data_IF_707872634919
#
_entry.id   IF_707872634919
#
_cell.length_a   1.000
_cell.length_b   1.000
_cell.length_c   1.000
_cell.angle_alpha   90.00
_cell.angle_beta   90.00
_cell.angle_gamma   90.00
#
_symmetry.space_group_name_H-M   'P 1'
#
loop_
_entity.id
_entity.type
_entity.pdbx_description
1 polymer ?
#
# COMPACT_ATOMS: atom_id res chain seq x y z
N UNK A 1 -27.39 0.44 11.38
CA UNK A 1 -26.43 1.94 10.81
C UNK A 1 -25.23 1.23 10.13
N UNK A 2 -26.05 0.26 9.10
CA UNK A 2 -25.23 0.13 8.29
C UNK A 2 -25.30 0.98 6.66
N UNK A 3 -26.64 1.18 6.29
CA UNK A 3 -27.22 2.00 5.43
C UNK A 3 -26.31 3.32 4.53
N UNK A 4 -25.08 3.47 5.64
CA UNK A 4 -24.66 4.64 5.32
C UNK A 4 -22.71 4.49 4.94
N UNK A 5 -22.31 3.10 4.75
CA UNK A 5 -21.13 2.92 3.99
C UNK A 5 -20.54 3.44 2.69
N UNK A 6 -21.78 3.01 2.05
CA UNK A 6 -20.96 3.06 0.62
C UNK A 6 -21.26 4.60 0.26
N UNK A 7 -22.42 5.23 0.69
CA UNK A 7 -22.71 6.87 1.19
C UNK A 7 -21.48 7.88 0.71
N UNK A 8 -20.95 7.52 2.60
CA UNK A 8 -19.92 8.02 2.86
C UNK A 8 -18.35 8.00 2.25
N UNK A 9 -18.30 6.69 1.70
CA UNK A 9 -16.95 6.00 0.95
C UNK A 9 -17.20 6.75 -0.31
N UNK A 10 -17.90 6.74 -1.15
CA UNK A 10 -18.17 7.97 -1.90
C UNK A 10 -18.31 8.95 -1.91
N UNK A 11 -18.53 9.71 -1.02
CA UNK A 11 -18.76 11.14 -0.44
C UNK A 11 -16.88 11.37 -0.27
N UNK A 12 -16.32 10.68 0.19
CA UNK A 12 -14.94 10.80 0.93
C UNK A 12 -14.32 11.44 -0.35
N UNK A 13 -14.19 9.98 -1.17
CA UNK A 13 -13.57 9.66 -2.42
C UNK A 13 -13.76 10.40 -3.27
N UNK A 14 -14.85 11.41 -3.10
CA UNK A 14 -14.85 12.34 -4.56
C UNK A 14 -14.47 13.91 -3.81
N UNK A 15 -14.46 13.74 -2.26
CA UNK A 15 -13.08 14.70 -1.90
C UNK A 15 -12.20 14.61 -1.37
N UNK A 16 -11.20 13.66 -1.58
CA UNK A 16 -10.05 12.93 -1.74
C UNK A 16 -9.72 13.44 -3.03
N UNK A 17 -10.43 12.86 -4.29
CA UNK A 17 -9.53 13.32 -5.71
C UNK A 17 -9.64 15.03 -5.73
N UNK A 18 -11.17 15.48 -5.25
CA UNK A 18 -11.14 17.09 -5.93
C UNK A 18 -9.40 17.54 -4.70
N UNK A 19 -9.08 17.60 -3.91
CA UNK A 19 -8.25 18.04 -3.14
C UNK A 19 -6.86 17.58 -3.97
N UNK A 20 -6.59 16.62 -4.28
CA UNK A 20 -5.51 16.02 -4.94
C UNK A 20 -5.43 16.74 -6.05
N UNK A 21 -6.37 17.01 -6.68
CA UNK A 21 -6.05 17.71 -8.00
C UNK A 21 -5.60 19.43 -7.76
N UNK A 22 -6.24 20.22 -6.66
CA UNK A 22 -6.24 21.23 -6.09
C UNK A 22 -4.63 21.16 -5.61
N UNK A 23 -4.38 19.87 -4.67
CA UNK A 23 -2.86 20.09 -4.88
C UNK A 23 -1.70 19.89 -5.52
N UNK A 24 -1.82 19.29 -6.40
CA UNK A 24 -1.15 18.91 -7.57
C UNK A 24 -0.89 20.36 -8.63
N UNK A 25 -1.31 21.42 -8.36
CA UNK A 25 -0.94 23.10 -9.12
C UNK A 25 0.07 23.09 -8.53
N UNK A 26 1.76 23.25 -8.93
CA UNK A 26 2.93 23.72 -8.15
C UNK A 26 3.35 25.38 -8.70
N UNK A 27 2.32 25.47 -10.35
CA UNK A 27 3.21 26.49 -10.93
C UNK A 27 3.11 27.93 -10.52
N UNK A 28 2.47 28.54 -9.26
CA UNK A 28 2.03 29.81 -8.68
C UNK A 28 3.04 30.01 -8.15
N UNK A 29 4.35 29.09 -7.51
CA UNK A 29 5.08 29.50 -6.23
C UNK A 29 6.36 30.22 -6.96
N UNK A 30 7.07 29.35 -7.60
CA UNK A 30 7.96 30.20 -8.60
C UNK A 30 8.00 31.76 -9.02
N UNK A 31 6.12 32.05 -9.77
CA UNK A 31 5.64 33.22 -10.46
C UNK A 31 5.93 33.96 -9.29
N UNK A 32 5.08 33.60 -8.10
CA UNK A 32 4.81 34.65 -6.97
C UNK A 32 6.20 35.50 -6.11
N UNK A 33 7.39 34.33 -6.39
CA UNK A 33 8.84 34.70 -6.13
C UNK A 33 9.37 35.73 -7.08
N UNK A 34 9.33 35.57 -7.94
CA UNK A 34 9.63 36.80 -8.59
C UNK A 34 9.20 37.82 -9.48
N UNK A 35 7.33 37.49 -9.26
CA UNK A 35 7.02 39.10 -9.02
C UNK A 35 7.09 39.67 -7.74
N UNK A 36 7.27 39.21 -6.47
CA UNK A 36 7.67 39.65 -5.30
C UNK A 36 9.17 40.45 -5.46
N UNK A 37 10.16 40.13 -6.24
CA UNK A 37 11.75 40.73 -6.38
C UNK A 37 11.58 41.18 -7.60
N UNK A 38 10.79 41.87 -8.24
CA UNK A 38 10.67 42.61 -8.73
C UNK A 38 9.80 44.26 -8.42
N UNK A 39 8.81 43.80 -7.76
CA UNK A 39 8.31 44.50 -6.82
C UNK A 39 9.23 45.35 -5.18
N UNK A 40 9.83 44.22 -4.84
CA UNK A 40 11.11 44.68 -4.29
C UNK A 40 12.43 46.21 -4.78
N UNK A 41 12.58 45.74 -6.13
CA UNK A 41 13.05 46.30 -7.08
C UNK A 41 13.31 48.10 -7.56
N UNK A 42 11.40 48.18 -7.34
CA UNK A 42 10.98 49.46 -6.97
C UNK A 42 10.16 49.94 -8.51
N UNK A 43 9.91 48.92 -8.92
CA UNK A 43 9.18 49.02 -10.03
C UNK A 43 7.76 50.10 -9.97
N UNK A 44 7.47 51.28 -10.85
CA UNK A 44 6.74 52.29 -10.51
C UNK A 44 5.27 52.42 -11.30
N UNK A 45 4.59 53.04 -11.18
CA UNK A 45 3.34 53.42 -12.05
C UNK A 45 2.15 52.12 -12.28
N UNK A 46 1.78 51.98 -13.43
CA UNK A 46 0.65 50.64 -13.73
C UNK A 46 1.12 49.48 -13.58
N UNK A 47 2.28 49.03 -13.72
CA UNK A 47 2.97 47.63 -13.57
C UNK A 47 3.60 47.40 -12.43
N UNK A 48 2.96 47.88 -11.22
CA UNK A 48 3.30 48.11 -10.16
C UNK A 48 1.82 47.52 -9.52
N UNK A 49 0.88 48.21 -10.07
CA UNK A 49 -0.38 48.36 -9.54
C UNK A 49 -0.98 46.01 -10.33
N UNK A 50 -0.69 46.00 -11.47
CA UNK A 50 -0.76 44.93 -11.92
C UNK A 50 -0.04 43.74 -11.68
N UNK A 51 1.48 44.11 -10.82
CA UNK A 51 2.51 42.70 -10.35
C UNK A 51 1.37 42.76 -8.71
N UNK A 52 1.12 43.97 -8.09
CA UNK A 52 0.51 43.85 -6.80
C UNK A 52 -0.87 42.72 -6.55
N UNK A 53 -2.15 43.41 -7.76
CA UNK A 53 -2.84 42.36 -8.08
C UNK A 53 -2.77 40.37 -8.39
N UNK A 54 -2.14 40.62 -9.40
CA UNK A 54 -1.54 39.40 -9.43
C UNK A 54 -0.37 38.85 -8.12
N UNK A 55 -0.03 39.12 -7.45
CA UNK A 55 0.86 38.88 -6.09
C UNK A 55 -0.15 38.57 -5.04
N UNK A 56 -1.20 39.03 -5.15
CA UNK A 56 -2.36 38.98 -4.09
C UNK A 56 -2.98 38.07 -4.41
N UNK A 57 -3.31 37.41 -6.08
CA UNK A 57 -3.96 36.20 -6.38
C UNK A 57 -3.33 35.28 -6.14
N UNK A 58 -2.40 35.10 -6.55
CA UNK A 58 -1.27 34.02 -6.00
C UNK A 58 -1.11 33.53 -4.64
N UNK A 59 -0.85 34.49 -3.32
CA UNK A 59 -0.78 34.40 -2.07
C UNK A 59 -1.97 34.00 -1.69
N UNK A 60 -3.67 34.18 -2.65
CA UNK A 60 -4.64 33.54 -2.16
C UNK A 60 -4.29 31.98 -3.14
N UNK A 61 -4.21 32.17 -4.02
CA UNK A 61 -4.16 30.55 -4.66
C UNK A 61 -3.29 29.61 -3.71
N UNK A 62 -2.36 30.18 -2.96
CA UNK A 62 -1.48 29.27 -2.00
C UNK A 62 -2.19 29.04 -0.81
N UNK A 63 -2.86 30.03 -0.36
CA UNK A 63 -3.59 30.06 0.99
C UNK A 63 -4.58 28.93 0.49
N UNK A 64 -5.21 28.56 -0.24
CA UNK A 64 -6.48 27.68 -0.43
C UNK A 64 -5.54 26.87 -0.90
N UNK A 65 -4.35 26.41 -1.60
CA UNK A 65 -3.37 25.26 -1.52
C UNK A 65 -3.27 24.39 -0.56
N UNK A 66 -2.92 25.19 0.73
CA UNK A 66 -2.25 25.01 1.57
C UNK A 66 -3.11 24.37 2.28
N UNK A 67 -4.55 25.28 2.39
CA UNK A 67 -5.79 24.67 3.37
C UNK A 67 -6.03 23.60 2.81
N UNK A 68 -6.30 23.36 1.12
CA UNK A 68 -6.35 21.78 0.51
C UNK A 68 -5.40 20.78 1.15
N UNK A 69 -4.21 21.20 1.35
CA UNK A 69 -3.47 20.40 1.79
C UNK A 69 -3.09 19.48 3.75
N UNK A 70 -3.87 20.34 4.16
CA UNK A 70 -4.48 20.24 5.51
C UNK A 70 -5.49 19.38 5.33
N UNK A 71 -6.31 19.77 4.49
CA UNK A 71 -7.71 19.14 4.18
C UNK A 71 -7.57 17.52 4.13
N UNK A 72 -6.86 17.20 2.84
CA UNK A 72 -6.13 16.08 2.19
C UNK A 72 -6.09 14.96 3.21
N UNK A 73 -5.27 15.47 4.33
CA UNK A 73 -4.54 15.13 5.28
C UNK A 73 -5.70 14.01 6.00
N UNK A 74 -6.78 15.09 6.58
CA UNK A 74 -8.09 14.93 6.94
C UNK A 74 -8.67 13.94 6.34
N UNK A 75 -9.00 13.87 5.07
CA UNK A 75 -10.03 13.22 4.82
C UNK A 75 -9.47 11.70 4.07
N UNK A 76 -7.88 11.83 3.93
CA UNK A 76 -7.13 10.34 4.10
C UNK A 76 -7.58 9.71 5.39
N UNK A 77 -7.62 9.92 6.24
CA UNK A 77 -7.62 10.12 8.04
C UNK A 77 -9.20 9.38 8.21
N UNK A 78 -10.10 10.02 7.60
CA UNK A 78 -11.34 9.74 7.52
C UNK A 78 -11.73 8.27 6.69
N UNK A 79 -11.21 8.51 5.22
CA UNK A 79 -11.24 6.98 4.69
C UNK A 79 -10.49 6.20 5.43
N UNK A 80 -9.50 5.95 5.75
CA UNK A 80 -8.95 4.69 6.41
C UNK A 80 -9.79 4.60 7.90
N UNK A 81 -10.53 5.61 8.79
CA UNK A 81 -11.19 5.02 9.59
C UNK A 81 -12.58 4.46 9.13
N UNK A 82 -12.93 4.66 7.86
CA UNK A 82 -14.10 4.04 7.97
C UNK A 82 -13.61 2.47 6.96
N UNK A 83 -12.65 2.80 6.52
CA UNK A 83 -12.01 1.60 6.06
C UNK A 83 -11.35 0.56 7.20
N UNK A 84 -10.91 0.63 8.12
CA UNK A 84 -10.38 -0.06 9.24
C UNK A 84 -11.41 -0.77 10.18
N UNK A 85 -13.08 -0.30 10.01
CA UNK A 85 -14.31 -0.70 10.22
C UNK A 85 -14.86 -2.00 8.85
N UNK A 86 -14.30 -1.53 7.31
CA UNK A 86 -14.83 -1.75 6.30
C UNK A 86 -16.06 -3.18 6.72
N UNK A 87 -17.30 -2.74 6.47
CA UNK A 87 -18.20 -3.68 6.52
C UNK A 87 -19.25 -2.99 4.99
N UNK A 88 -19.11 -3.70 3.59
CA UNK A 88 -19.70 -3.29 2.85
C UNK A 88 -21.06 -3.67 2.35
N UNK A 89 -21.86 -2.98 1.92
CA UNK A 89 -23.57 -3.53 2.02
C UNK A 89 -23.63 -4.17 0.92
N UNK A 90 -23.81 -5.65 1.04
CA UNK A 90 -23.67 -7.01 0.12
C UNK A 90 -25.26 -7.48 0.22
N UNK A 91 -25.58 -7.96 -1.61
CA UNK A 91 -26.60 -8.23 -1.47
C UNK A 91 -26.42 -10.06 -1.71
N UNK A 92 -27.78 -10.37 -2.07
CA UNK A 92 -27.73 -11.75 -2.23
C UNK A 92 -26.50 -12.61 -2.83
N UNK A 93 -25.34 -13.17 -2.66
CA UNK A 93 -24.70 -13.44 -3.03
C UNK A 93 -25.15 -15.05 -4.13
N UNK A 94 -24.56 -15.17 -5.09
CA UNK A 94 -24.09 -16.17 -5.74
C UNK A 94 -22.76 -16.85 -6.29
N UNK A 95 -22.66 -18.19 -5.57
CA UNK A 95 -21.49 -18.78 -5.34
C UNK A 95 -20.19 -18.25 -4.80
N UNK A 96 -19.76 -17.34 -6.07
CA UNK A 96 -18.48 -17.04 -5.90
C UNK A 96 -18.56 -15.56 -6.07
N UNK A 97 -19.22 -14.70 -6.31
CA UNK A 97 -19.69 -13.09 -6.62
C UNK A 97 -20.84 -12.52 -5.09
N UNK A 98 -19.83 -11.77 -4.59
CA UNK A 98 -20.89 -10.59 -3.48
C UNK A 98 -20.94 -9.30 -3.97
N UNK A 99 -22.14 -9.36 -4.71
CA UNK A 99 -22.66 -8.23 -5.77
C UNK A 99 -22.56 -6.76 -4.49
N UNK A 100 -22.45 -5.87 -4.59
CA UNK A 100 -22.58 -4.47 -3.55
C UNK A 100 -24.42 -4.02 -3.57
N UNK A 101 -25.06 -4.05 -2.20
CA UNK A 101 -26.27 -4.05 -2.54
C UNK A 101 -26.80 -2.55 -3.34
N UNK A 102 -27.47 -2.82 -4.51
CA UNK A 102 -28.02 -1.58 -5.82
C UNK A 102 -29.01 -1.08 -5.37
N UNK A 103 -29.40 -1.15 -4.02
CA UNK A 103 -30.34 -0.36 -3.69
C UNK A 103 -30.11 0.98 -3.05
N UNK A 104 -28.91 0.88 -2.35
CA UNK A 104 -27.99 1.75 -1.43
C UNK A 104 -26.86 2.35 -2.09
N UNK A 105 -26.79 2.75 -3.08
CA UNK A 105 -25.71 3.05 -4.00
C UNK A 105 -24.45 2.24 -3.93
N UNK A 106 -24.47 1.70 -5.05
CA UNK A 106 -22.93 1.03 -5.11
C UNK A 106 -21.68 1.86 -4.65
N UNK A 107 -20.57 1.43 -4.15
CA UNK A 107 -19.38 1.59 -4.31
C UNK A 107 -18.60 2.19 -5.29
N UNK A 108 -18.52 3.24 -5.34
CA UNK A 108 -17.77 3.94 -6.67
C UNK A 108 -16.01 3.52 -6.71
N UNK A 109 -15.88 3.05 -8.15
CA UNK A 109 -14.17 2.68 -8.35
C UNK A 109 -13.18 3.98 -8.06
N UNK A 110 -14.02 4.78 -7.25
CA UNK A 110 -13.55 6.69 -7.46
C UNK A 110 -12.79 6.03 -5.69
N UNK A 111 -13.80 5.02 -5.02
CA UNK A 111 -13.31 4.73 -3.60
C UNK A 111 -12.58 3.78 -3.43
N UNK A 112 -12.01 2.64 -4.51
CA UNK A 112 -10.87 2.05 -4.14
C UNK A 112 -9.71 2.46 -5.16
N UNK A 113 -9.92 3.63 -5.87
CA UNK A 113 -8.75 4.37 -6.75
C UNK A 113 -8.08 4.93 -5.48
N UNK A 114 -8.77 5.76 -4.63
CA UNK A 114 -8.37 6.62 -3.48
C UNK A 114 -7.56 5.23 -2.55
N UNK A 115 -8.25 4.04 -2.02
CA UNK A 115 -7.57 3.20 -1.41
C UNK A 115 -6.15 2.79 -1.94
N UNK A 116 -6.34 2.82 -3.35
CA UNK A 116 -5.00 2.02 -3.71
C UNK A 116 -3.76 3.27 -3.62
N UNK A 117 -3.98 4.28 -4.10
CA UNK A 117 -3.22 5.57 -4.12
C UNK A 117 -2.66 5.77 -2.72
N UNK A 118 -3.56 5.38 -1.51
CA UNK A 118 -3.19 5.91 -0.11
C UNK A 118 -2.62 4.86 0.25
N UNK A 119 -2.77 3.34 -0.27
CA UNK A 119 -1.58 2.27 -0.03
C UNK A 119 -0.57 2.17 -0.46
N UNK A 120 -0.56 2.30 -1.63
CA UNK A 120 0.66 2.04 -2.85
C UNK A 120 1.12 3.13 -3.98
N UNK A 121 0.56 4.17 -3.66
CA UNK A 121 0.46 5.89 -4.13
C UNK A 121 0.45 5.39 -5.81
N UNK A 122 -0.48 4.48 -6.21
CA UNK A 122 -0.71 4.27 -7.51
C UNK A 122 -1.95 3.82 -7.57
N UNK A 123 -3.27 4.74 -7.91
CA UNK A 123 -4.63 4.45 -8.11
C UNK A 123 -4.97 3.75 -9.06
N UNK A 124 -5.75 3.05 -9.21
CA UNK A 124 -6.66 1.44 -9.41
C UNK A 124 -7.99 1.59 -9.28
N UNK A 125 -8.47 1.18 -10.48
CA UNK A 125 -10.53 1.11 -9.98
C UNK A 125 -10.34 0.02 -9.64
N UNK A 126 -9.53 -0.83 -8.85
CA UNK A 126 -10.02 -2.10 -8.22
C UNK A 126 -9.00 -2.51 -7.08
N UNK A 127 -9.31 -3.46 -6.48
CA UNK A 127 -8.17 -4.53 -5.79
C UNK A 127 -8.18 -5.68 -6.08
N UNK A 128 -7.03 -6.05 -7.08
CA UNK A 128 -6.86 -7.11 -7.12
C UNK A 128 -6.07 -8.03 -6.27
N UNK A 129 -6.81 -9.42 -5.40
CA UNK A 129 -5.70 -10.42 -4.99
C UNK A 129 -5.83 -11.55 -5.87
N UNK A 130 -5.38 -12.67 -5.20
CA UNK A 130 -4.79 -13.71 -6.17
C UNK A 130 -6.19 -14.63 -5.78
N UNK A 131 -7.01 -14.34 -4.16
CA UNK A 131 -7.90 -15.58 -4.46
C UNK A 131 -9.42 -14.46 -4.85
N UNK A 132 -9.52 -12.65 -5.14
CA UNK A 132 -10.33 -12.63 -4.97
C UNK A 132 -10.36 -11.02 -5.82
N UNK A 133 -11.67 -9.89 -6.22
CA UNK A 133 -10.91 -8.93 -6.67
C UNK A 133 -12.07 -7.87 -6.62
N UNK A 134 -12.12 -6.56 -5.49
CA UNK A 134 -12.67 -5.48 -5.33
C UNK A 134 -13.09 -4.68 -6.61
N UNK A 135 -14.17 -4.25 -7.01
CA UNK A 135 -13.99 -3.92 -7.94
C UNK A 135 -15.81 -3.27 -7.69
N UNK A 136 -16.64 -1.96 -8.51
CA UNK A 136 -17.65 -1.48 -7.99
C UNK A 136 -18.86 -2.67 -8.45
N UNK A 137 -18.84 -3.90 -9.23
CA UNK A 137 -19.51 -4.33 -8.90
C UNK A 137 -19.97 -5.33 -7.95
N UNK A 138 -18.95 -5.69 -7.23
CA UNK A 138 -18.69 -6.05 -5.95
C UNK A 138 -17.57 -6.87 -5.81
N UNK A 139 -17.54 -7.52 -5.41
CA UNK A 139 -16.47 -9.07 -4.29
C UNK A 139 -16.42 -10.32 -5.33
N UNK A 140 -15.47 -10.37 -6.33
CA UNK A 140 -15.71 -11.75 -7.25
C UNK A 140 -14.64 -12.46 -6.50
N UNK A 141 -14.62 -13.90 -6.30
CA UNK A 141 -13.96 -14.86 -5.78
C UNK A 141 -13.17 -15.63 -6.86
N UNK A 142 -12.16 -15.88 -7.10
CA UNK A 142 -11.64 -16.45 -8.42
C UNK A 142 -11.10 -17.70 -7.74
N UNK A 143 -10.89 -18.06 -6.69
CA UNK A 143 -10.33 -19.45 -6.51
C UNK A 143 -11.33 -19.90 -4.80
N UNK A 144 -11.84 -20.89 -4.85
CA UNK A 144 -11.86 -21.66 -4.11
C UNK A 144 -12.27 -23.06 -3.34
N UNK A 145 -11.05 -23.77 -4.21
CA UNK A 145 -10.39 -24.43 -3.95
C UNK A 145 -10.40 -25.39 -2.40
N UNK A 146 -10.40 -24.66 -1.73
CA UNK A 146 -9.80 -25.32 -0.35
C UNK A 146 -11.02 -24.78 0.77
N UNK A 147 -11.40 -23.48 0.37
CA UNK A 147 -12.47 -22.49 1.19
C UNK A 147 -13.62 -22.29 0.60
N UNK A 148 -14.75 -22.44 1.84
CA UNK A 148 -16.12 -21.32 1.12
C UNK A 148 -15.50 -20.23 0.89
N UNK A 149 -16.85 -19.27 -0.28
CA UNK A 149 -17.00 -18.41 -0.75
C UNK A 149 -16.96 -17.14 0.46
N UNK A 150 -17.53 -17.39 1.84
CA UNK A 150 -17.64 -16.95 3.04
C UNK A 150 -16.00 -16.68 3.66
N UNK A 151 -15.83 -17.79 3.95
CA UNK A 151 -14.40 -17.49 4.44
C UNK A 151 -13.23 -16.81 3.78
N UNK A 152 -13.52 -16.48 2.37
CA UNK A 152 -12.27 -16.19 1.38
C UNK A 152 -12.77 -14.89 1.12
N UNK A 153 -14.07 -14.15 1.68
CA UNK A 153 -15.01 -12.57 1.73
C UNK A 153 -14.27 -12.51 3.24
N UNK A 154 -14.49 -12.99 4.43
CA UNK A 154 -13.99 -12.91 5.49
C UNK A 154 -12.21 -12.44 5.49
N UNK A 155 -11.93 -13.59 4.63
CA UNK A 155 -10.46 -13.47 4.69
C UNK A 155 -9.83 -11.76 4.00
N UNK A 156 -10.14 -11.91 2.58
CA UNK A 156 -9.71 -10.49 1.98
C UNK A 156 -10.34 -9.39 2.47
N UNK A 157 -11.83 -8.99 3.32
CA UNK A 157 -12.01 -8.05 3.88
C UNK A 157 -11.26 -7.85 5.11
N UNK A 158 -10.70 -8.83 5.77
CA UNK A 158 -9.37 -8.51 6.58
C UNK A 158 -8.27 -7.96 6.19
N UNK A 159 -7.82 -8.41 5.36
CA UNK A 159 -6.70 -7.81 4.76
C UNK A 159 -6.68 -6.30 4.45
N UNK A 160 -7.97 -5.87 3.80
CA UNK A 160 -8.09 -4.33 4.26
C UNK A 160 -8.21 -3.39 4.95
N UNK A 161 -8.86 -3.97 5.93
CA UNK A 161 -8.79 -3.73 7.29
C UNK A 161 -7.59 -3.61 7.69
N UNK A 162 -6.98 -4.39 8.04
CA UNK A 162 -5.75 -4.41 9.10
C UNK A 162 -4.52 -3.66 8.10
N UNK A 163 -4.84 -3.70 6.97
CA UNK A 163 -3.99 -2.03 6.27
C UNK A 163 -3.94 -1.13 6.26
N UNK A 164 -5.37 -0.53 6.56
CA UNK A 164 -6.36 0.49 6.83
C UNK A 164 -5.48 1.06 8.35
N UNK A 165 -5.68 -0.12 9.27
CA UNK A 165 -5.57 0.28 10.79
C UNK A 165 -3.95 0.53 10.79
N UNK A 166 -2.64 -0.14 9.59
CA UNK A 166 -1.52 -0.37 9.71
C UNK A 166 -1.48 1.42 9.79
N UNK A 167 -2.02 1.92 8.46
CA UNK A 167 -2.11 3.55 7.60
C UNK A 167 -2.50 4.47 9.05
N UNK A 168 -3.18 4.11 9.84
CA UNK A 168 -3.56 5.45 10.84
C UNK A 168 -3.09 5.17 12.74
N UNK A 169 -1.73 3.86 12.00
CA UNK A 169 -0.69 3.54 13.12
C UNK A 169 -1.48 2.83 14.71
N UNK A 170 -2.69 2.19 14.12
CA UNK A 170 -3.02 2.00 15.20
C UNK A 170 -2.34 0.12 15.33
N UNK A 171 -2.97 -0.55 16.26
CA UNK A 171 -2.75 -1.49 16.71
C UNK A 171 -3.08 -3.01 15.66
N UNK A 172 -2.95 -3.45 14.81
CA UNK A 172 -2.60 -4.48 13.67
C UNK A 172 -2.01 -5.58 13.67
N UNK A 173 -2.51 -6.69 12.63
CA UNK A 173 -1.69 -7.90 12.69
C UNK A 173 -0.52 -7.69 11.29
N UNK A 174 -0.64 -6.98 10.62
CA UNK A 174 0.54 -6.55 9.75
C UNK A 174 1.63 -6.08 10.72
N UNK A 175 1.84 -5.40 11.32
CA UNK A 175 2.82 -4.75 12.02
C UNK A 175 3.10 -6.27 13.26
N UNK A 176 2.70 -6.83 13.19
CA UNK A 176 3.31 -7.90 14.18
C UNK A 176 3.86 -8.96 13.68
N UNK A 177 3.07 -9.32 12.33
CA UNK A 177 3.96 -10.23 11.41
C UNK A 177 5.06 -9.51 10.67
N UNK A 178 5.29 -8.56 10.35
CA UNK A 178 6.12 -7.21 10.08
C UNK A 178 7.69 -7.85 11.18
N UNK A 179 7.07 -7.63 12.51
CA UNK A 179 8.15 -7.91 13.26
C UNK A 179 8.63 -9.02 13.96
N UNK A 180 8.07 -9.90 13.48
CA UNK A 180 8.06 -11.67 13.69
C UNK A 180 9.18 -11.63 12.35
N UNK A 181 8.74 -11.45 11.04
CA UNK A 181 9.40 -11.49 9.82
C UNK A 181 10.92 -11.36 10.51
N UNK A 182 10.86 -10.03 10.79
CA UNK A 182 12.37 -8.87 10.99
C UNK A 182 13.12 -9.58 12.07
N UNK A 183 12.76 -10.56 12.76
CA UNK A 183 13.38 -11.28 13.75
C UNK A 183 13.91 -12.67 12.89
N UNK A 184 13.39 -12.99 11.84
CA UNK A 184 13.87 -14.53 11.15
C UNK A 184 14.65 -13.96 10.25
N UNK A 185 15.66 -13.81 9.40
CA UNK A 185 16.28 -13.54 8.50
C UNK A 185 15.77 -14.50 7.06
N UNK A 186 16.48 -15.43 7.77
CA UNK A 186 15.73 -16.64 6.15
C UNK A 186 14.51 -16.70 6.04
N UNK A 187 13.31 -16.50 6.95
CA UNK A 187 12.35 -16.73 6.45
C UNK A 187 11.87 -14.94 5.94
N UNK A 188 12.32 -14.18 6.39
CA UNK A 188 12.23 -12.88 5.28
C UNK A 188 13.04 -13.07 3.92
N UNK A 189 14.07 -13.75 3.70
CA UNK A 189 14.75 -14.18 2.80
C UNK A 189 13.68 -15.04 1.33
N UNK A 190 13.13 -15.73 2.41
CA UNK A 190 12.42 -16.97 1.46
C UNK A 190 10.81 -16.55 1.24
N UNK A 191 10.33 -15.48 2.11
CA UNK A 191 9.47 -15.01 1.54
C UNK A 191 9.58 -13.96 0.18
N UNK A 192 10.52 -12.83 0.37
CA UNK A 192 11.28 -12.47 -0.87
C UNK A 192 11.19 -13.19 -1.98
N UNK A 193 11.95 -13.81 -1.98
CA UNK A 193 12.08 -15.18 -3.43
C UNK A 193 10.91 -15.91 -3.23
N UNK A 194 9.94 -15.81 -2.61
CA UNK A 194 8.42 -16.56 -2.87
C UNK A 194 7.40 -15.19 -4.03
N UNK A 195 7.47 -14.00 -3.48
CA UNK A 195 6.84 -13.14 -3.71
C UNK A 195 7.34 -12.21 -5.08
N UNK A 196 9.35 -12.84 -5.33
CA UNK A 196 9.76 -11.91 -6.60
C UNK A 196 9.15 -13.05 -7.94
N UNK A 197 9.71 -14.36 -7.40
CA UNK A 197 8.78 -15.70 -9.18
C UNK A 197 7.60 -15.54 -8.97
N UNK A 198 6.78 -15.10 -7.95
CA UNK A 198 5.20 -15.22 -8.00
C UNK A 198 4.72 -16.26 -8.68
N UNK A 199 4.79 -17.88 -8.31
CA UNK A 199 4.89 -19.13 -8.32
C UNK A 199 4.81 -19.73 -7.73
N UNK A 200 4.78 -21.21 -7.62
CA UNK A 200 4.96 -21.86 -6.87
C UNK A 200 5.84 -22.54 -6.95
N UNK A 201 7.26 -22.63 -6.18
CA UNK A 201 8.46 -23.02 -5.77
C UNK A 201 9.05 -24.38 -4.83
N UNK A 202 9.67 -25.38 -5.36
CA UNK A 202 10.12 -26.42 -4.33
C UNK A 202 11.25 -25.53 -3.41
N UNK A 203 11.08 -26.20 -2.37
CA UNK A 203 12.17 -26.23 -1.81
C UNK A 203 14.12 -26.05 -2.05
N UNK A 204 13.85 -26.83 -2.85
CA UNK A 204 15.41 -27.01 -3.91
C UNK A 204 15.65 -25.27 -5.22
N UNK A 205 14.25 -24.89 -5.60
CA UNK A 205 14.24 -23.80 -6.37
C UNK A 205 14.29 -22.83 -5.22
N UNK A 206 13.59 -22.82 -4.01
CA UNK A 206 14.08 -21.63 -3.44
C UNK A 206 15.29 -21.57 -2.97
N UNK A 207 16.27 -22.40 -2.40
CA UNK A 207 17.79 -22.36 -2.31
C UNK A 207 18.70 -22.18 -3.35
N UNK A 208 18.30 -22.56 -4.53
CA UNK A 208 18.73 -22.02 -5.76
C UNK A 208 18.89 -20.39 -6.21
N UNK A 209 17.51 -19.85 -6.15
CA UNK A 209 17.44 -18.83 -6.25
C UNK A 209 18.20 -17.54 -5.17
N UNK A 210 17.67 -18.51 -3.75
CA UNK A 210 18.50 -17.57 -2.85
C UNK A 210 20.52 -17.92 -3.19
N UNK A 211 20.50 -18.75 -3.04
CA UNK A 211 22.18 -18.86 -3.40
C UNK A 211 22.48 -17.86 -4.56
N UNK A 212 22.19 -18.07 -5.67
CA UNK A 212 22.53 -17.16 -6.85
C UNK A 212 22.01 -15.39 -6.34
N UNK A 213 21.32 -14.72 -5.49
CA UNK A 213 21.28 -13.44 -4.91
C UNK A 213 21.62 -13.11 -3.63
N UNK A 214 22.45 -14.10 -3.16
CA UNK A 214 23.19 -13.82 -1.65
C UNK A 214 24.35 -14.62 -2.14
N UNK A 215 25.24 -14.18 -3.04
CA UNK A 215 26.53 -14.91 -2.98
C UNK A 215 27.68 -14.79 -2.26
N UNK A 216 27.35 -13.61 -1.84
CA UNK A 216 28.65 -13.34 -1.02
C UNK A 216 28.24 -13.52 0.57
N UNK A 217 26.92 -13.64 1.12
CA UNK A 217 26.88 -14.30 2.62
C UNK A 217 26.45 -15.47 2.38
N UNK A 218 26.43 -16.54 1.54
CA UNK A 218 26.61 -17.75 1.23
C UNK A 218 28.49 -18.35 1.01
N UNK A 219 28.95 -17.25 0.69
CA UNK A 219 30.45 -17.74 1.03
C UNK A 219 31.07 -17.71 2.26
N UNK A 220 30.15 -17.20 3.21
CA UNK A 220 30.55 -16.88 4.40
C UNK A 220 29.63 -18.09 5.62
N UNK A 221 28.64 -18.55 5.28
CA UNK A 221 27.80 -19.31 5.45
C UNK A 221 27.66 -20.54 5.47
N UNK A 222 28.08 -21.14 3.97
CA UNK A 222 28.00 -22.37 2.90
C UNK A 222 27.19 -23.61 3.83
N UNK A 223 27.49 -23.97 5.17
CA UNK A 223 27.48 -25.26 5.93
C UNK A 223 25.71 -25.10 6.41
N UNK A 224 25.43 -23.50 6.93
CA UNK A 224 24.34 -23.65 7.95
C UNK A 224 22.84 -22.70 7.14
N UNK A 225 23.30 -22.24 5.73
CA UNK A 225 22.63 -21.35 5.22
C UNK A 225 21.24 -21.77 4.77
N UNK A 226 21.46 -23.30 4.13
CA UNK A 226 20.50 -24.09 3.49
C UNK A 226 19.63 -24.73 5.15
N UNK A 227 20.39 -25.08 6.09
CA UNK A 227 19.29 -25.77 7.34
C UNK A 227 18.63 -24.39 7.71
N UNK A 228 18.79 -23.29 7.52
CA UNK A 228 18.14 -22.15 8.25
C UNK A 228 17.25 -21.51 7.34
N UNK A 229 17.52 -21.58 6.31
CA UNK A 229 16.83 -21.82 5.16
C UNK A 229 15.35 -22.79 4.88
N UNK A 230 15.62 -23.91 5.20
CA UNK A 230 14.61 -24.98 5.41
C UNK A 230 13.54 -24.12 6.76
N UNK A 231 14.52 -24.09 7.96
CA UNK A 231 13.57 -23.24 8.85
C UNK A 231 12.95 -22.61 8.99
N UNK A 232 13.24 -21.75 8.02
CA UNK A 232 12.50 -20.26 7.43
C UNK A 232 11.63 -20.45 6.95
N UNK A 233 11.51 -21.38 5.58
CA UNK A 233 10.54 -21.57 4.98
C UNK A 233 9.32 -22.62 5.86
N UNK A 234 9.67 -23.49 6.90
CA UNK A 234 8.92 -23.91 7.58
C UNK A 234 8.70 -23.38 8.65
N UNK A 235 8.62 -21.88 9.12
CA UNK A 235 8.33 -20.80 10.24
C UNK A 235 7.33 -20.11 9.24
N UNK A 236 7.50 -19.87 8.01
CA UNK A 236 6.28 -19.13 7.38
C UNK A 236 4.94 -19.92 7.12
N UNK A 237 5.05 -21.17 6.91
CA UNK A 237 4.27 -22.25 6.74
C UNK A 237 4.04 -22.84 8.30
N UNK A 238 4.12 -22.40 9.32
CA UNK A 238 3.60 -22.55 10.44
C UNK A 238 1.91 -22.06 11.05
N UNK A 239 1.70 -23.00 12.01
CA UNK A 239 0.33 -22.31 12.71
C UNK A 239 0.48 -21.47 13.54
N UNK A 240 1.72 -20.99 13.45
CA UNK A 240 1.97 -19.66 14.52
C UNK A 240 1.87 -18.26 14.10
N UNK A 241 0.90 -18.04 12.95
CA UNK A 241 0.78 -17.12 12.19
C UNK A 241 -1.05 -17.10 12.37
N UNK A 242 -1.38 -15.82 13.00
CA UNK A 242 -3.00 -15.76 13.02
C UNK A 242 -3.26 -16.23 11.47
N UNK A 243 -2.66 -15.17 10.19
CA UNK A 243 -2.84 -15.51 8.99
C UNK A 243 -1.50 -15.70 8.09
N UNK A 244 -1.78 -16.75 8.01
CA UNK A 244 -0.14 -17.48 7.04
C UNK A 244 -0.30 -16.97 5.76
N UNK A 245 1.33 -16.76 5.77
CA UNK A 245 1.96 -16.00 4.72
C UNK A 245 2.52 -16.46 3.81
N UNK A 246 2.47 -17.82 3.82
CA UNK A 246 3.20 -18.41 2.70
C UNK A 246 2.34 -20.18 3.22
N UNK A 247 1.93 -20.77 2.18
CA UNK A 247 1.42 -21.72 1.94
C UNK A 247 2.00 -22.89 1.28
N UNK A 248 1.69 -24.03 1.43
CA UNK A 248 2.38 -25.20 0.87
C UNK A 248 1.05 -26.25 -0.47
N UNK A 249 1.48 -26.19 -0.95
CA UNK A 249 0.70 -27.19 -2.29
C UNK A 249 1.52 -28.53 -2.89
N UNK A 250 1.73 -29.58 -2.29
CA UNK A 250 2.05 -30.99 -2.33
C UNK A 250 3.83 -30.54 -2.72
N UNK A 251 4.61 -30.12 -1.72
CA UNK A 251 5.68 -29.86 -1.20
C UNK A 251 6.23 -28.91 -2.00
N UNK A 252 5.31 -27.70 -2.79
CA UNK A 252 5.55 -26.05 -3.05
C UNK A 252 5.01 -25.10 -2.73
N UNK A 253 6.02 -24.40 -2.16
CA UNK A 253 5.23 -23.37 -1.38
C UNK A 253 5.17 -21.71 -2.48
N UNK A 254 3.93 -21.14 -1.57
CA UNK A 254 3.88 -19.72 -2.47
C UNK A 254 3.16 -18.78 -1.42
N UNK A 255 3.42 -17.57 -1.34
CA UNK A 255 2.80 -16.52 -0.85
C UNK A 255 1.17 -16.45 -0.79
N UNK A 256 1.04 -16.14 0.19
CA UNK A 256 -0.78 -15.83 0.80
C UNK A 256 -0.43 -14.36 0.07
N UNK A 257 -2.10 -13.86 -0.28
CA UNK A 257 -2.25 -12.51 -0.42
C UNK A 257 -1.94 -11.82 0.90
N UNK A 258 -2.23 -12.01 2.00
CA UNK A 258 -1.70 -11.71 3.64
C UNK A 258 -0.29 -11.22 3.20
N UNK A 259 0.61 -12.58 2.71
CA UNK A 259 2.10 -12.28 2.88
C UNK A 259 2.64 -11.47 2.27
N UNK A 260 2.01 -11.42 0.67
CA UNK A 260 2.34 -9.97 -0.29
C UNK A 260 1.70 -8.92 0.44
N UNK A 261 0.77 -8.85 1.27
CA UNK A 261 0.74 -7.37 1.83
C UNK A 261 1.50 -7.16 2.79
N UNK A 262 1.99 -7.71 3.41
CA UNK A 262 3.25 -7.47 4.65
C UNK A 262 4.05 -7.15 3.90
N UNK A 263 4.78 -8.25 3.36
CA UNK A 263 5.60 -7.65 2.56
C UNK A 263 5.79 -6.19 1.87
N UNK A 264 5.24 -6.11 0.93
CA UNK A 264 4.64 -4.86 0.72
C UNK A 264 5.05 -3.57 1.59
N UNK A 265 4.15 -3.94 2.58
CA UNK A 265 4.28 -2.58 3.57
C UNK A 265 5.29 -2.46 4.24
N UNK A 266 5.75 -3.72 4.66
CA UNK A 266 7.15 -3.79 5.81
C UNK A 266 8.24 -3.00 4.86
N UNK A 267 8.39 -3.41 3.84
CA UNK A 267 9.19 -2.98 2.79
C UNK A 267 9.44 -1.68 2.09
N UNK A 268 8.03 -0.79 2.13
CA UNK A 268 8.06 0.47 2.07
C UNK A 268 8.24 1.45 3.16
N UNK A 269 8.44 0.86 4.08
CA UNK A 269 8.74 1.27 5.45
C UNK A 269 10.34 1.69 4.94
N UNK A 270 11.18 0.90 4.69
CA UNK A 270 12.41 1.09 4.28
C UNK A 270 12.85 1.80 3.41
N UNK A 271 11.66 1.70 2.12
CA UNK A 271 12.07 2.62 1.13
C UNK A 271 11.89 4.34 1.81
N UNK A 272 10.95 4.48 2.59
CA UNK A 272 10.43 5.88 3.08
C UNK A 272 11.82 6.51 3.96
N UNK A 273 12.80 5.70 4.58
CA UNK A 273 14.07 6.14 5.58
C UNK A 273 14.69 6.13 4.77
N UNK A 274 14.78 5.92 3.30
CA UNK A 274 15.85 6.42 2.42
C UNK A 274 15.63 7.65 1.95
N UNK A 275 14.79 8.40 1.85
CA UNK A 275 14.01 9.45 1.16
C UNK A 275 13.91 10.72 2.32
N UNK A 276 14.22 10.27 3.41
CA UNK A 276 14.76 10.91 4.38
C UNK A 276 16.26 10.95 4.43
N UNK A 277 17.34 10.29 3.98
CA UNK A 277 18.21 10.33 3.61
C UNK A 277 19.16 10.35 2.61
N UNK A 278 18.88 11.13 1.65
CA UNK A 278 18.91 11.50 0.88
C UNK A 278 18.50 11.20 -0.48
N UNK A 279 17.98 12.54 -1.68
CA UNK A 279 17.96 12.48 -3.07
C UNK A 279 19.21 12.01 -3.76
N UNK A 280 19.46 10.70 -4.42
CA UNK A 280 19.99 10.56 -5.34
C UNK A 280 19.39 9.11 -6.04
N UNK A 281 18.64 9.64 -7.57
CA UNK A 281 18.09 8.64 -8.75
C UNK A 281 18.39 7.51 -8.30
N UNK A 282 17.47 6.78 -7.87
CA UNK A 282 17.86 5.09 -8.62
C UNK A 282 16.02 4.63 -9.72
N UNK A 283 16.23 4.97 -11.05
CA UNK A 283 16.10 4.05 -12.40
C UNK A 283 16.59 2.75 -11.74
N UNK A 284 15.36 1.89 -12.05
CA UNK A 284 15.64 0.18 -12.07
C UNK A 284 16.32 0.13 -10.33
N UNK A 285 15.92 0.09 -9.36
CA UNK A 285 15.94 -0.81 -8.19
C UNK A 285 15.63 -2.16 -8.12
N UNK A 286 16.53 -2.97 -8.73
CA UNK A 286 16.09 -4.70 -8.33
C UNK A 286 16.36 -4.38 -6.73
N UNK A 287 15.51 -4.70 -5.82
CA UNK A 287 15.86 -4.90 -4.21
C UNK A 287 16.77 -5.57 -3.71
N UNK A 288 18.04 -4.88 -3.54
CA UNK A 288 18.75 -6.00 -2.96
C UNK A 288 18.57 -6.56 -1.58
N UNK A 289 18.42 -7.70 -1.13
CA UNK A 289 18.25 -7.95 -0.17
C UNK A 289 19.19 -8.37 0.89
N UNK A 290 20.26 -7.90 0.38
CA UNK A 290 21.90 -7.51 1.24
C UNK A 290 21.14 -6.33 1.62
N UNK A 291 20.43 -5.27 1.40
CA UNK A 291 20.40 -3.93 1.49
C UNK A 291 19.18 -3.76 3.14
N UNK A 292 18.26 -4.77 2.42
CA UNK A 292 16.74 -4.44 3.22
C UNK A 292 17.25 -5.35 4.88
N UNK A 293 18.39 -6.48 4.72
CA UNK A 293 18.58 -7.32 5.69
C UNK A 293 19.35 -6.02 6.70
N UNK A 294 20.50 -5.63 6.51
CA UNK A 294 21.48 -4.41 6.67
C UNK A 294 20.79 -3.34 8.00
N UNK A 295 19.80 -3.32 6.77
CA UNK A 295 18.54 -1.85 8.02
C UNK A 295 17.80 -2.59 8.83
N UNK A 296 16.99 -3.56 8.49
CA UNK A 296 15.99 -4.24 9.39
C UNK A 296 16.86 -4.74 10.76
N UNK A 297 18.30 -5.01 10.81
CA UNK A 297 19.05 -5.31 12.12
C UNK A 297 19.13 -3.97 12.54
N UNK A 298 18.78 -2.68 12.71
CA UNK A 298 19.14 -1.99 13.32
C UNK A 298 17.57 -1.35 14.08
#
# INVERSE_FOLDING_TARGET
>A
MVDKFNEKANALATEYWRLKEITADKTGENRLAEIEKLLEKGIGGRLRENLDAEAKRLRQEMEERSNAFMRLDDVEKEILELTAELAPNLDLFDSNFFPFDSEHEPISEEYFSALTDIFFGTPSPSIQLKVATFSKEGIRITSTAEHSSLKVLEYVIMIIQETAKKMLGMENNIDKSCLSLKQNEYALIALGVLLKEGRRLEMEEIKEISHREDKEYKDLVSDVYDKELVNGVAYLVSAEWEYGLVKEYNGKYEATDFGEWVWRICTAEVSTEEWRKGKKDISRAGLNLHKILKFIRK
#
